data_IF_616237889604
#
_entry.id   IF_616237889604
#
_cell.length_a   1.000
_cell.length_b   1.000
_cell.length_c   1.000
_cell.angle_alpha   90.00
_cell.angle_beta   90.00
_cell.angle_gamma   90.00
#
_symmetry.space_group_name_H-M   'P 1'
#
loop_
_entity.id
_entity.type
_entity.pdbx_description
1 polymer ?
#
# COMPACT_ATOMS: atom_id res chain seq x y z
N UNK A 1 2.47 0.02 15.70
CA UNK A 1 3.06 0.81 16.19
C UNK A 1 4.02 1.79 15.47
N UNK A 2 3.36 2.44 14.95
CA UNK A 2 4.34 3.45 14.16
C UNK A 2 5.30 4.13 14.98
N UNK A 3 6.34 4.03 14.69
CA UNK A 3 7.45 4.70 15.61
C UNK A 3 8.10 5.70 15.26
N UNK A 4 7.81 6.84 16.04
CA UNK A 4 8.50 7.78 15.45
C UNK A 4 10.27 7.63 15.88
N UNK A 5 10.80 7.53 14.94
CA UNK A 5 12.00 7.80 15.17
C UNK A 5 12.84 8.63 15.77
N UNK A 6 13.22 8.70 17.30
CA UNK A 6 13.23 9.84 18.29
C UNK A 6 15.11 10.62 17.79
N UNK A 7 15.82 9.80 16.71
CA UNK A 7 16.54 10.17 16.14
C UNK A 7 16.96 11.28 15.23
N UNK A 8 16.24 11.33 14.02
CA UNK A 8 16.35 12.42 13.00
C UNK A 8 15.13 13.38 13.13
N UNK A 9 15.44 14.41 13.15
CA UNK A 9 14.76 15.87 12.96
C UNK A 9 13.68 16.00 11.80
N UNK A 10 13.96 14.99 10.75
CA UNK A 10 13.51 15.29 9.44
C UNK A 10 12.11 13.94 9.79
N UNK A 11 12.41 12.79 10.52
CA UNK A 11 10.83 11.82 10.82
C UNK A 11 10.14 12.67 11.94
N UNK A 12 10.99 13.27 12.72
CA UNK A 12 10.01 13.76 13.84
C UNK A 12 8.86 14.48 13.67
N UNK A 13 8.96 15.15 12.07
CA UNK A 13 8.06 16.21 11.13
C UNK A 13 7.73 15.55 10.39
N UNK A 14 7.49 14.31 9.67
CA UNK A 14 7.14 13.84 8.67
C UNK A 14 6.32 12.45 8.83
N UNK A 15 4.94 12.73 8.28
CA UNK A 15 4.31 11.58 8.00
C UNK A 15 4.89 10.42 6.94
N UNK A 16 4.43 9.12 7.51
CA UNK A 16 4.74 7.95 6.38
C UNK A 16 4.09 8.06 5.00
N UNK A 17 4.97 7.65 4.33
CA UNK A 17 4.36 7.82 2.78
C UNK A 17 3.22 7.05 2.58
N UNK A 18 2.35 6.25 3.34
CA UNK A 18 1.12 5.35 3.22
C UNK A 18 -0.26 6.55 3.85
N UNK A 19 0.74 7.62 4.69
CA UNK A 19 -0.15 8.84 5.45
C UNK A 19 -1.28 9.12 4.13
N UNK A 20 -0.95 9.29 3.36
CA UNK A 20 -2.01 9.76 1.71
C UNK A 20 -3.24 8.62 1.51
N UNK A 21 -3.38 7.67 2.10
CA UNK A 21 -4.72 6.61 2.49
C UNK A 21 -5.20 7.18 3.18
N UNK A 22 -4.75 7.92 4.37
CA UNK A 22 -5.54 8.75 5.52
C UNK A 22 -6.10 9.95 4.77
N UNK A 23 -5.57 10.56 3.78
CA UNK A 23 -6.44 11.31 3.20
C UNK A 23 -7.37 11.03 1.86
N UNK A 24 -6.87 10.28 1.26
CA UNK A 24 -7.44 9.81 0.14
C UNK A 24 -7.59 8.07 -0.01
N UNK A 25 -8.09 7.59 0.11
CA UNK A 25 -8.08 6.22 -0.32
C UNK A 25 -8.39 5.70 -1.74
N UNK A 26 -9.59 5.63 -2.22
CA UNK A 26 -9.64 6.01 -3.18
C UNK A 26 -10.36 6.93 -4.23
N UNK A 27 -9.70 7.29 -5.00
CA UNK A 27 -9.84 8.60 -6.40
C UNK A 27 -11.34 7.65 -7.07
N UNK A 28 -12.19 7.85 -6.35
CA UNK A 28 -13.18 7.30 -7.56
C UNK A 28 -14.31 7.86 -7.18
N UNK A 29 -15.44 8.03 -8.30
CA UNK A 29 -16.50 8.65 -8.61
C UNK A 29 -17.57 7.92 -7.97
N UNK A 30 -18.53 9.01 -7.29
CA UNK A 30 -19.68 8.41 -6.24
C UNK A 30 -20.61 8.21 -6.82
N UNK A 31 -20.71 8.38 -8.41
CA UNK A 31 -21.98 8.21 -9.06
C UNK A 31 -21.94 6.26 -9.80
N UNK A 32 -21.55 6.29 -9.32
CA UNK A 32 -21.80 4.30 -9.28
C UNK A 32 -21.51 3.35 -8.39
N UNK A 33 -22.61 4.15 -7.18
CA UNK A 33 -22.93 3.54 -6.17
C UNK A 33 -24.01 2.37 -6.56
N UNK A 34 -23.17 1.92 -5.62
CA UNK A 34 -23.93 -0.08 -5.56
C UNK A 34 -23.38 -1.31 -6.56
N UNK A 35 -21.91 -0.52 -7.04
CA UNK A 35 -21.13 -1.30 -8.10
C UNK A 35 -20.25 -2.05 -7.00
N UNK A 36 -19.76 -3.28 -7.39
CA UNK A 36 -18.79 -3.93 -6.64
C UNK A 36 -17.84 -3.30 -7.55
N UNK A 37 -16.22 -3.01 -6.64
CA UNK A 37 -15.21 -2.08 -6.64
C UNK A 37 -14.28 -2.93 -6.80
N UNK A 38 -13.29 -3.15 -7.46
CA UNK A 38 -11.94 -3.97 -7.26
C UNK A 38 -11.03 -3.04 -7.94
N UNK A 39 -10.25 -2.77 -6.74
CA UNK A 39 -8.73 -2.03 -6.91
C UNK A 39 -7.77 -3.08 -7.58
N UNK A 40 -7.37 -2.73 -8.92
CA UNK A 40 -6.86 -3.04 -9.89
C UNK A 40 -5.05 -2.76 -9.63
N UNK A 41 -5.08 -1.47 -9.63
CA UNK A 41 -4.05 -1.52 -9.84
C UNK A 41 -3.74 -0.08 -9.15
N UNK A 42 -1.92 0.37 -8.65
CA UNK A 42 -1.99 2.42 -8.25
C UNK A 42 -0.62 1.85 -8.53
N UNK A 43 -0.79 3.71 -9.13
CA UNK A 43 0.69 4.05 -9.02
C UNK A 43 0.71 5.43 -8.06
N UNK A 44 1.37 5.42 -7.24
CA UNK A 44 1.91 6.37 -6.28
C UNK A 44 3.06 7.23 -6.86
N UNK A 45 3.42 8.57 -6.98
CA UNK A 45 4.31 9.15 -6.90
C UNK A 45 4.50 10.46 -5.63
N UNK A 46 6.14 10.52 -4.85
CA UNK A 46 5.88 11.20 -4.25
C UNK A 46 7.02 12.29 -4.69
N UNK A 47 6.90 13.34 -4.25
CA UNK A 47 7.51 14.73 -4.55
C UNK A 47 8.36 15.65 -3.44
N UNK A 48 7.26 15.10 -2.85
CA UNK A 48 7.92 16.22 -0.68
C UNK A 48 7.35 15.47 -0.07
N UNK A 49 7.62 15.25 1.34
CA UNK A 49 7.40 14.65 2.27
C UNK A 49 5.82 15.50 3.05
N UNK A 50 4.88 14.61 3.66
CA UNK A 50 3.95 15.58 3.99
C UNK A 50 4.23 15.59 5.75
N UNK A 51 4.10 16.99 5.78
CA UNK A 51 4.97 17.44 7.51
C UNK A 51 3.96 17.59 8.21
N UNK A 52 4.14 17.06 9.59
CA UNK A 52 3.21 17.14 10.54
C UNK A 52 2.47 18.76 11.00
N UNK A 53 1.57 19.27 10.64
CA UNK A 53 1.04 19.97 11.16
C UNK A 53 0.52 21.14 9.65
N UNK A 54 0.90 21.04 8.40
CA UNK A 54 0.23 21.14 7.57
C UNK A 54 -1.33 20.67 7.21
N UNK A 55 -1.65 21.67 6.54
CA UNK A 55 -3.28 21.54 5.98
C UNK A 55 -3.18 20.84 4.74
N UNK A 56 -3.22 20.26 4.74
CA UNK A 56 -3.53 19.35 2.95
C UNK A 56 -5.16 18.70 2.45
N UNK A 57 -4.60 19.85 1.36
CA UNK A 57 -5.99 19.45 0.19
C UNK A 57 -5.96 18.53 -1.14
N UNK A 58 -7.29 18.08 -1.23
CA UNK A 58 -6.70 17.22 -2.38
C UNK A 58 -7.79 18.01 -3.39
N UNK A 59 -7.04 17.51 -5.23
CA UNK A 59 -7.59 17.57 -6.73
C UNK A 59 -7.79 16.15 -6.65
N UNK A 60 -8.82 16.05 -6.97
CA UNK A 60 -9.21 14.56 -7.85
C UNK A 60 -9.50 14.94 -9.42
N UNK A 61 -10.25 14.35 -10.26
CA UNK A 61 -10.11 14.36 -11.54
C UNK A 61 -10.24 12.67 -12.01
N UNK A 62 -11.84 12.55 -12.74
CA UNK A 62 -11.58 10.89 -13.31
C UNK A 62 -10.98 11.48 -15.24
N UNK A 63 -9.75 10.39 -15.32
CA UNK A 63 -9.56 10.27 -16.67
C UNK A 63 -10.28 9.54 -17.52
N UNK A 64 -10.40 8.55 -17.51
CA UNK A 64 -11.48 7.67 -18.58
C UNK A 64 -12.54 6.37 -17.38
N UNK A 65 -13.04 5.90 -18.72
CA UNK A 65 -13.64 5.01 -18.09
C UNK A 65 -13.95 4.42 -20.03
N UNK A 66 -13.30 2.48 -19.38
CA UNK A 66 -13.60 2.20 -20.53
C UNK A 66 -14.21 0.67 -20.27
N UNK A 67 -15.43 0.19 -20.76
CA UNK A 67 -16.58 -0.50 -20.87
C UNK A 67 -16.03 -1.97 -21.34
N UNK A 68 -16.14 -3.11 -20.79
CA UNK A 68 -15.08 -4.16 -21.46
C UNK A 68 -16.75 -4.69 -22.46
N UNK A 69 -16.86 -6.00 -22.69
CA UNK A 69 -17.85 -6.57 -23.05
C UNK A 69 -19.18 -6.32 -22.54
N UNK A 70 -20.62 -6.26 -23.23
CA UNK A 70 -21.70 -6.08 -22.53
C UNK A 70 -22.32 -5.36 -21.38
N UNK A 71 -21.26 -4.06 -21.49
CA UNK A 71 -20.99 -2.88 -20.44
C UNK A 71 -21.70 -2.95 -18.90
N UNK A 72 -21.53 -4.44 -18.41
CA UNK A 72 -21.57 -5.05 -16.74
C UNK A 72 -20.78 -4.60 -15.96
N UNK A 73 -19.45 -4.42 -16.96
CA UNK A 73 -17.80 -4.19 -16.50
C UNK A 73 -17.47 -2.69 -16.87
N UNK A 74 -16.26 -1.85 -16.17
CA UNK A 74 -15.83 -0.97 -16.67
C UNK A 74 -14.34 -0.81 -15.67
N UNK A 75 -13.68 -0.31 -16.41
CA UNK A 75 -12.84 -0.04 -15.68
C UNK A 75 -12.47 1.61 -15.62
N UNK A 76 -12.42 2.37 -14.25
CA UNK A 76 -12.37 3.72 -13.98
C UNK A 76 -11.12 3.90 -13.43
N UNK A 77 -10.35 5.07 -14.52
CA UNK A 77 -8.70 5.33 -13.96
C UNK A 77 -9.88 6.84 -13.07
N UNK A 78 -8.86 7.10 -11.74
CA UNK A 78 -8.99 7.97 -11.42
C UNK A 78 -7.67 8.84 -10.86
N UNK A 79 -7.73 10.28 -10.59
CA UNK A 79 -6.14 10.66 -10.16
C UNK A 79 -6.45 11.70 -8.67
N UNK A 80 -5.60 11.59 -8.31
CA UNK A 80 -5.79 12.22 -6.73
C UNK A 80 -4.14 13.28 -6.35
N UNK A 81 -4.00 14.59 -6.68
CA UNK A 81 -3.29 15.66 -6.03
C UNK A 81 -3.18 15.51 -4.86
N UNK A 82 -2.24 15.43 -4.22
CA UNK A 82 -2.22 15.75 -2.60
C UNK A 82 -1.25 17.18 -2.47
N UNK A 83 -2.11 18.83 -2.01
CA UNK A 83 -1.57 19.57 -2.18
C UNK A 83 -1.26 20.24 -0.72
N UNK A 84 -0.25 21.22 -0.59
CA UNK A 84 -0.03 21.29 0.87
C UNK A 84 -0.56 23.18 0.66
N UNK A 85 -0.83 23.97 1.72
CA UNK A 85 -0.90 25.86 1.87
C UNK A 85 -0.04 26.60 1.45
N UNK A 86 0.84 26.50 0.52
CA UNK A 86 1.71 27.34 -0.12
C UNK A 86 1.13 26.50 -1.98
N UNK A 87 0.52 25.68 -2.02
CA UNK A 87 -0.01 25.08 -3.49
C UNK A 87 0.98 24.45 -4.43
N UNK A 88 1.83 23.63 -3.16
CA UNK A 88 2.53 22.31 -4.00
C UNK A 88 2.18 21.27 -3.78
N UNK A 89 2.44 20.34 -4.78
CA UNK A 89 2.26 18.99 -5.10
C UNK A 89 3.42 18.52 -4.35
N UNK A 90 2.51 18.20 -3.51
CA UNK A 90 3.17 16.83 -2.12
C UNK A 90 3.34 15.29 -2.99
N UNK A 91 2.09 14.94 -3.16
CA UNK A 91 2.24 13.61 -3.98
C UNK A 91 0.83 13.43 -4.96
N UNK A 92 1.22 12.36 -5.78
CA UNK A 92 -0.16 12.16 -6.84
C UNK A 92 -0.43 10.91 -6.71
N UNK A 93 -1.58 10.33 -6.93
CA UNK A 93 -1.95 8.76 -6.96
C UNK A 93 -2.56 8.83 -8.58
N UNK A 94 -2.32 7.37 -9.10
CA UNK A 94 -3.46 7.55 -10.27
C UNK A 94 -4.06 5.62 -10.12
N UNK A 95 -5.12 5.56 -10.29
CA UNK A 95 -5.96 4.03 -9.43
C UNK A 95 -6.89 3.77 -10.60
N UNK A 96 -6.53 2.65 -10.84
CA UNK A 96 -7.44 2.07 -12.17
C UNK A 96 -8.16 0.64 -10.69
N UNK A 97 -9.77 1.14 -10.93
CA UNK A 97 -10.94 0.25 -10.79
C UNK A 97 -11.47 -0.32 -11.15
N UNK A 98 -11.28 -1.83 -11.11
CA UNK A 98 -12.61 -1.70 -11.80
C UNK A 98 -13.98 -2.22 -11.19
N UNK A 99 -15.11 -1.98 -12.30
CA UNK A 99 -16.28 -1.61 -11.24
C UNK A 99 -17.58 -2.72 -12.24
N UNK A 100 -17.97 -3.58 -11.54
CA UNK A 100 -18.83 -4.54 -11.90
C UNK A 100 -20.12 -4.33 -11.25
N UNK A 101 -21.18 -4.57 -12.20
CA UNK A 101 -22.40 -3.95 -12.29
C UNK A 101 -23.43 -5.56 -11.86
N UNK A 102 -22.95 -6.23 -12.28
CA UNK A 102 -23.02 -7.69 -11.97
C UNK A 102 -23.76 -7.64 -10.38
N UNK A 103 -25.06 -8.23 -9.84
CA UNK A 103 -25.29 -8.78 -8.56
C UNK A 103 -24.00 -9.41 -7.71
N UNK A 104 -23.54 -9.08 -6.31
CA UNK A 104 -22.56 -9.65 -5.92
C UNK A 104 -22.45 -11.23 -6.25
N UNK A 105 -21.63 -11.92 -6.42
CA UNK A 105 -21.67 -13.80 -6.00
C UNK A 105 -22.12 -14.08 -4.90
N UNK A 106 -22.50 -15.15 -4.62
CA UNK A 106 -23.14 -15.79 -3.54
C UNK A 106 -21.56 -15.70 -2.78
N UNK A 107 -21.74 -15.51 -1.53
CA UNK A 107 -20.12 -15.24 -1.23
C UNK A 107 -19.29 -16.66 -1.52
N UNK A 108 -18.22 -16.93 -2.41
CA UNK A 108 -17.63 -18.09 -2.04
C UNK A 108 -17.48 -18.91 -1.00
N UNK A 109 -18.06 -19.69 -0.69
CA UNK A 109 -17.65 -20.80 0.53
C UNK A 109 -16.02 -21.18 0.25
N UNK A 110 -15.39 -20.46 0.97
CA UNK A 110 -13.85 -20.49 1.40
C UNK A 110 -13.80 -21.03 2.49
N UNK A 111 -13.09 -22.32 2.65
CA UNK A 111 -12.74 -22.99 3.79
C UNK A 111 -12.46 -22.13 4.80
N UNK A 112 -12.77 -22.26 5.94
CA UNK A 112 -12.33 -21.33 7.32
C UNK A 112 -10.79 -21.88 7.22
N UNK A 113 -9.57 -21.08 7.47
CA UNK A 113 -8.50 -21.16 7.70
C UNK A 113 -8.46 -21.35 9.23
N UNK A 114 -7.96 -22.46 9.47
CA UNK A 114 -7.72 -22.73 10.66
C UNK A 114 -5.98 -23.31 11.21
N UNK A 115 -5.76 -22.69 11.92
CA UNK A 115 -4.08 -22.94 12.23
C UNK A 115 -3.90 -23.24 13.44
N UNK A 116 -3.35 -24.29 13.74
CA UNK A 116 -2.67 -24.61 14.87
C UNK A 116 -1.93 -23.58 15.77
N UNK A 117 -1.82 -24.31 17.26
CA UNK A 117 -1.30 -23.38 17.97
C UNK A 117 0.64 -22.98 17.92
N UNK A 118 0.73 -24.26 16.94
CA UNK A 118 2.48 -23.86 16.53
C UNK A 118 2.14 -23.07 15.47
N UNK A 119 1.45 -23.30 14.52
CA UNK A 119 1.69 -21.94 13.23
C UNK A 119 1.35 -20.77 13.65
N UNK A 120 0.57 -20.25 14.89
CA UNK A 120 0.07 -19.25 15.39
C UNK A 120 1.29 -19.01 15.82
N UNK A 121 2.00 -19.39 16.63
CA UNK A 121 3.41 -19.14 17.36
C UNK A 121 4.35 -18.83 16.34
N UNK A 122 4.35 -19.54 14.66
CA UNK A 122 5.23 -19.83 13.80
C UNK A 122 5.02 -18.10 12.69
N UNK A 123 3.79 -17.77 12.89
CA UNK A 123 3.57 -16.84 12.38
C UNK A 123 4.03 -15.46 13.03
N UNK A 124 3.72 -15.46 14.79
CA UNK A 124 4.14 -14.29 15.52
C UNK A 124 5.55 -13.63 15.83
N UNK A 125 6.68 -15.41 15.81
CA UNK A 125 7.71 -15.07 15.52
C UNK A 125 8.40 -14.31 14.15
N UNK A 126 7.34 -14.37 13.07
CA UNK A 126 7.57 -13.83 11.73
C UNK A 126 7.22 -12.62 11.80
N UNK A 127 6.56 -11.93 12.62
CA UNK A 127 6.03 -10.61 12.88
C UNK A 127 7.07 -9.85 13.74
N UNK A 128 7.06 -10.76 14.71
CA UNK A 128 8.39 -9.72 15.90
C UNK A 128 9.18 -9.73 15.26
N UNK A 129 10.40 -10.43 14.32
CA UNK A 129 11.25 -10.76 13.65
C UNK A 129 11.58 -9.63 12.61
N UNK A 130 10.83 -8.77 12.61
CA UNK A 130 10.71 -7.91 11.56
C UNK A 130 11.48 -6.72 11.75
N UNK A 131 12.73 -6.44 10.73
CA UNK A 131 13.81 -5.65 11.02
C UNK A 131 13.32 -4.44 9.93
N UNK A 132 13.17 -3.12 11.44
CA UNK A 132 13.40 -2.18 10.73
C UNK A 132 14.76 -1.40 10.86
N UNK A 133 15.03 -1.01 9.95
CA UNK A 133 16.56 -0.01 10.19
C UNK A 133 16.79 1.28 10.56
N UNK A 134 15.62 1.92 10.78
CA UNK A 134 15.80 2.99 11.62
C UNK A 134 16.24 4.18 11.38
N UNK A 135 17.23 4.73 12.09
CA UNK A 135 18.56 6.03 11.85
C UNK A 135 19.66 5.46 11.20
N UNK A 136 19.70 4.43 11.16
CA UNK A 136 20.75 4.12 10.35
C UNK A 136 21.08 4.51 9.58
N UNK A 137 21.31 5.11 8.62
CA UNK A 137 21.51 5.22 6.65
C UNK A 137 22.02 4.08 5.91
N UNK A 138 20.98 3.62 5.02
CA UNK A 138 21.79 2.77 3.61
C UNK A 138 22.27 4.04 2.78
N UNK A 139 23.41 3.74 2.98
CA UNK A 139 23.68 4.41 1.37
C UNK A 139 23.86 3.38 0.32
N UNK A 140 23.88 4.17 -1.10
CA UNK A 140 23.20 3.69 -2.36
C UNK A 140 25.22 2.62 -2.78
N UNK A 141 26.06 3.06 -2.31
CA UNK A 141 27.14 2.44 -2.43
C UNK A 141 27.62 0.98 -1.74
N UNK A 142 26.46 1.05 -0.61
CA UNK A 142 26.55 -0.02 -0.61
C UNK A 142 25.58 -1.44 -0.75
N UNK A 143 24.42 -1.14 -1.72
CA UNK A 143 23.47 -1.40 -2.00
C UNK A 143 23.75 -2.43 -3.16
N UNK A 144 23.06 -3.60 -3.05
CA UNK A 144 23.83 -4.49 -4.69
C UNK A 144 22.17 -4.91 -4.72
N UNK A 145 22.49 -5.28 -6.50
CA UNK A 145 21.06 -5.45 -7.10
C UNK A 145 21.30 -7.51 -6.83
N UNK A 146 20.05 -7.93 -6.28
CA UNK A 146 20.28 -8.89 -6.31
C UNK A 146 19.73 -9.39 -4.25
N UNK A 147 20.13 -7.80 -3.42
CA UNK A 147 19.78 -7.83 -2.53
C UNK A 147 18.18 -7.64 -1.92
N UNK A 148 17.91 -8.85 -0.97
CA UNK A 148 16.62 -8.67 -0.48
C UNK A 148 16.56 -7.70 0.95
N UNK A 149 15.14 -7.20 0.46
CA UNK A 149 14.42 -6.20 1.44
C UNK A 149 13.87 -7.19 2.35
N UNK A 150 14.29 -8.28 2.85
CA UNK A 150 13.39 -8.71 4.25
C UNK A 150 11.94 -9.34 3.92
N UNK A 151 11.43 -9.46 4.84
CA UNK A 151 10.19 -9.78 4.66
C UNK A 151 9.24 -9.45 5.95
N UNK A 152 8.05 -8.58 5.57
CA UNK A 152 6.70 -8.55 6.68
C UNK A 152 5.98 -9.36 6.34
N UNK A 153 5.44 -9.95 7.67
CA UNK A 153 4.17 -11.01 7.83
C UNK A 153 3.15 -9.76 8.23
N UNK A 154 1.92 -10.29 7.39
CA UNK A 154 0.48 -9.78 8.29
C UNK A 154 -0.50 -10.55 8.21
N UNK A 155 -1.08 -10.92 9.36
CA UNK A 155 -2.03 -12.17 9.66
C UNK A 155 -1.69 -13.02 11.02
N UNK A 156 -2.33 -13.56 10.92
CA UNK A 156 -3.59 -13.71 10.71
C UNK A 156 -5.10 -12.82 10.68
N UNK A 157 -5.17 -12.54 9.31
CA UNK A 157 -6.34 -11.16 8.92
C UNK A 157 -7.42 -11.54 10.17
N UNK A 158 -7.80 -10.47 10.75
CA UNK A 158 -9.19 -10.66 11.19
C UNK A 158 -9.58 -9.10 11.38
N UNK A 159 -11.10 -9.74 11.25
CA UNK A 159 -11.90 -8.24 11.27
C UNK A 159 -11.51 -6.94 11.76
N UNK A 160 -10.81 -6.92 13.14
CA UNK A 160 -10.46 -6.02 13.67
C UNK A 160 -8.82 -5.24 13.07
N UNK A 161 -8.36 -6.20 12.28
CA UNK A 161 -7.89 -5.23 11.37
C UNK A 161 -8.34 -4.66 10.09
N UNK A 162 -9.22 -4.86 9.62
CA UNK A 162 -9.72 -4.33 8.70
C UNK A 162 -10.73 -3.10 9.08
N UNK A 163 -11.10 -3.41 10.16
CA UNK A 163 -12.10 -2.06 10.93
C UNK A 163 -11.29 -1.06 11.32
N UNK A 164 -10.12 -1.53 12.07
CA UNK A 164 -8.75 -0.43 12.27
C UNK A 164 -8.12 0.22 11.43
N UNK A 165 -7.82 -0.34 10.47
CA UNK A 165 -7.89 0.33 8.40
C UNK A 165 -8.61 1.56 7.95
N UNK A 166 -9.95 0.83 7.97
CA UNK A 166 -11.02 1.70 7.89
C UNK A 166 -10.99 2.98 8.17
N UNK A 167 -11.24 2.85 9.99
CA UNK A 167 -11.25 3.89 10.92
C UNK A 167 -10.33 4.80 11.07
N UNK A 168 -8.93 4.67 10.34
CA UNK A 168 -7.46 5.26 10.95
C UNK A 168 -7.71 5.98 8.52
N UNK A 169 -8.31 5.17 7.58
CA UNK A 169 -8.36 5.92 6.91
C UNK A 169 -9.94 6.53 6.45
N UNK A 170 -10.01 7.13 5.34
CA UNK A 170 -11.64 8.10 4.66
C UNK A 170 -11.86 7.01 3.73
N UNK A 171 -11.20 5.48 3.97
CA UNK A 171 -11.81 4.46 2.78
C UNK A 171 -12.99 3.10 3.62
N UNK A 172 -13.61 3.80 4.75
CA UNK A 172 -14.81 3.15 5.43
C UNK A 172 -15.82 2.84 4.03
N UNK A 173 -16.47 2.41 3.25
CA UNK A 173 -17.69 2.28 2.66
C UNK A 173 -18.19 3.79 3.19
N UNK A 174 -18.44 5.21 2.78
CA UNK A 174 -19.21 6.11 2.76
C UNK A 174 -20.87 5.10 2.25
N UNK A 175 -20.99 3.85 2.41
CA UNK A 175 -22.27 2.96 1.73
C UNK A 175 -22.58 2.07 2.79
N UNK A 176 -23.51 2.29 3.66
CA UNK A 176 -23.88 1.60 4.46
C UNK A 176 -24.54 0.51 3.97
N UNK A 177 -24.85 0.52 2.68
CA UNK A 177 -25.22 -0.69 2.07
C UNK A 177 -24.16 -2.07 2.08
N UNK A 178 -22.68 -1.56 1.56
CA UNK A 178 -22.05 -2.25 1.37
C UNK A 178 -21.71 -3.14 2.76
N UNK A 179 -22.05 -2.92 4.05
CA UNK A 179 -21.87 -3.32 5.02
C UNK A 179 -23.07 -4.00 5.25
N UNK A 180 -24.26 -3.60 4.95
CA UNK A 180 -25.28 -4.29 5.17
C UNK A 180 -25.84 -5.59 4.17
N UNK A 181 -25.14 -5.70 3.13
CA UNK A 181 -24.77 -6.78 2.14
C UNK A 181 -24.05 -8.03 2.32
N UNK A 182 -23.77 -8.06 3.76
CA UNK A 182 -22.81 -9.26 4.43
C UNK A 182 -21.26 -8.99 3.87
N UNK A 183 -20.81 -7.73 2.94
CA UNK A 183 -19.79 -7.15 2.50
C UNK A 183 -18.83 -7.39 3.78
N UNK A 184 -18.94 -7.19 4.92
CA UNK A 184 -17.35 -6.91 6.09
C UNK A 184 -17.16 -8.64 5.70
N UNK A 185 -18.21 -9.66 6.28
CA UNK A 185 -17.98 -10.90 6.39
C UNK A 185 -17.49 -11.83 5.35
N UNK A 186 -17.42 -11.48 4.01
CA UNK A 186 -16.36 -11.70 2.99
C UNK A 186 -15.10 -11.69 2.73
N UNK A 187 -14.82 -10.19 3.35
CA UNK A 187 -13.81 -9.61 3.10
C UNK A 187 -12.32 -9.65 3.54
N UNK A 188 -11.62 -9.49 3.03
CA UNK A 188 -10.52 -9.17 2.49
C UNK A 188 -9.70 -7.68 2.84
N UNK A 189 -8.40 -7.26 3.04
CA UNK A 189 -7.77 -6.02 3.02
C UNK A 189 -8.06 -5.74 2.04
N UNK A 190 -8.82 -3.87 2.06
CA UNK A 190 -8.99 -3.32 0.94
C UNK A 190 -7.34 -3.47 -0.10
N UNK A 191 -7.63 -3.07 -0.92
CA UNK A 191 -6.46 -2.51 -2.14
C UNK A 191 -5.58 -1.79 -1.71
N UNK A 192 -5.42 -0.80 -1.09
CA UNK A 192 -4.80 0.25 -0.16
C UNK A 192 -4.22 -0.12 0.94
N UNK A 193 -4.79 -1.11 1.74
CA UNK A 193 -4.71 -1.71 3.04
C UNK A 193 -3.38 -2.65 2.85
N UNK A 194 -3.26 -3.74 1.13
CA UNK A 194 -2.41 -4.34 0.40
C UNK A 194 -1.19 -3.31 0.02
N UNK A 195 -1.36 -2.38 -0.29
CA UNK A 195 -0.51 -1.67 -1.14
C UNK A 195 0.43 -0.90 0.01
N UNK A 196 -0.51 -0.52 1.18
CA UNK A 196 0.40 -0.39 2.22
C UNK A 196 1.29 -1.24 3.39
N UNK A 197 0.92 -2.29 2.57
CA UNK A 197 2.18 -3.28 3.23
C UNK A 197 3.35 -3.20 2.21
N UNK A 198 3.57 -3.11 1.02
CA UNK A 198 4.46 -2.52 0.75
C UNK A 198 5.14 -1.73 0.95
N UNK A 199 4.38 -0.54 1.19
CA UNK A 199 5.15 0.59 1.65
C UNK A 199 5.96 0.55 3.03
N UNK A 200 5.55 -0.48 4.04
CA UNK A 200 5.78 -0.75 5.14
C UNK A 200 7.07 -1.37 4.47
N UNK A 201 7.08 -2.48 3.81
CA UNK A 201 8.29 -3.26 4.00
C UNK A 201 9.78 -2.53 3.04
N UNK A 202 9.28 -1.68 2.36
CA UNK A 202 10.20 -0.62 1.69
C UNK A 202 10.71 0.01 2.85
N UNK A 203 9.82 1.10 3.48
CA UNK A 203 10.43 1.59 4.34
C UNK A 203 11.17 0.83 5.56
N UNK A 204 10.43 0.28 6.12
CA UNK A 204 11.76 -1.09 6.94
C UNK A 204 13.06 -1.04 6.34
N UNK A 205 12.67 -1.34 5.14
CA UNK A 205 14.29 -1.24 4.58
C UNK A 205 15.21 -0.18 4.02
N UNK A 206 14.30 1.01 3.70
CA UNK A 206 15.40 2.25 3.64
C UNK A 206 15.81 2.98 4.91
N UNK A 207 14.80 2.81 6.06
CA UNK A 207 15.18 3.32 7.34
C UNK A 207 15.31 4.77 7.21
N UNK A 208 15.57 5.73 8.24
CA UNK A 208 15.35 7.16 7.99
C UNK A 208 15.68 8.45 7.38
N UNK A 209 16.72 7.39 6.39
CA UNK A 209 17.22 8.17 5.66
C UNK A 209 17.01 8.28 4.07
N UNK A 210 16.83 7.23 3.53
CA UNK A 210 15.84 6.86 2.19
C UNK A 210 14.74 7.45 1.94
N UNK A 211 14.53 7.78 0.53
CA UNK A 211 12.93 8.46 0.31
C UNK A 211 12.31 7.16 -0.68
N UNK A 212 11.05 6.95 -0.82
CA UNK A 212 9.98 6.41 -1.38
C UNK A 212 9.92 7.29 -2.59
N UNK A 213 9.98 6.68 -3.86
CA UNK A 213 9.62 8.40 -5.04
C UNK A 213 8.75 7.33 -5.95
N UNK A 214 8.59 6.77 -5.96
CA UNK A 214 7.21 6.22 -6.46
C UNK A 214 7.03 4.55 -5.92
N UNK A 215 5.65 4.40 -6.25
CA UNK A 215 4.97 2.86 -6.58
C UNK A 215 4.34 2.61 -7.43
N UNK A 216 4.69 1.46 -7.93
CA UNK A 216 3.75 0.77 -8.74
C UNK A 216 3.25 -0.32 -8.42
N UNK A 217 1.76 -0.65 -8.68
CA UNK A 217 1.18 -2.05 -7.63
C UNK A 217 -0.14 -2.30 -8.42
N UNK A 218 0.20 -3.91 -8.91
CA UNK A 218 -0.82 -4.60 -9.79
C UNK A 218 -1.87 -5.88 -8.03
N UNK A 219 -3.19 -5.64 -7.77
CA UNK A 219 -3.57 -6.46 -6.98
C UNK A 219 -4.17 -7.59 -8.24
N UNK A 220 -3.74 -8.79 -7.45
CA UNK A 220 -3.94 -9.71 -8.24
C UNK A 220 -5.33 -10.71 -7.78
N UNK A 221 -5.13 -10.26 -6.42
CA UNK A 221 -6.27 -11.08 -5.17
C UNK A 221 -6.33 -10.02 -4.20
N UNK A 222 -7.59 -10.29 -2.95
CA UNK A 222 -7.23 -9.88 -1.67
C UNK A 222 -6.97 -10.92 -0.83
N UNK A 223 -5.98 -10.10 0.29
CA UNK A 223 -6.08 -11.50 1.42
C UNK A 223 -7.34 -10.87 2.17
N UNK A 224 -7.83 -12.44 2.50
CA UNK A 224 -9.31 -12.56 3.15
C UNK A 224 -8.96 -12.96 4.92
N UNK A 225 -10.24 -12.85 5.18
CA UNK A 225 -9.97 -13.21 6.98
C UNK A 225 -9.35 -14.54 7.20
N UNK A 226 -8.91 -14.22 8.13
CA UNK A 226 -7.62 -15.83 8.47
C UNK A 226 -6.80 -15.85 7.61
N UNK A 227 -6.57 -15.45 6.60
CA UNK A 227 -5.26 -15.24 6.03
C UNK A 227 -4.08 -14.53 5.97
N UNK A 228 -2.92 -15.08 5.96
CA UNK A 228 -1.58 -14.67 6.31
C UNK A 228 -1.09 -14.30 5.23
N UNK A 229 -0.30 -13.12 5.11
CA UNK A 229 0.46 -12.05 3.98
C UNK A 229 1.74 -12.21 4.46
N UNK A 230 2.80 -12.97 3.25
CA UNK A 230 4.31 -12.57 3.22
C UNK A 230 4.57 -11.54 2.27
N UNK A 231 4.97 -10.45 2.66
CA UNK A 231 5.36 -9.09 2.01
C UNK A 231 7.07 -9.48 1.68
N UNK A 232 7.48 -9.33 0.24
CA UNK A 232 8.74 -9.96 0.07
C UNK A 232 9.14 -8.39 -0.92
N UNK A 233 10.71 -8.42 -1.17
CA UNK A 233 10.89 -7.84 -2.24
C UNK A 233 12.86 -7.87 -2.20
N UNK A 234 12.73 -7.47 -3.73
CA UNK A 234 14.64 -7.61 -3.93
C UNK A 234 14.89 -5.88 -5.04
N UNK A 235 16.14 -5.97 -4.87
CA UNK A 235 16.32 -4.74 -5.63
C UNK A 235 16.83 -5.24 -7.19
N UNK A 236 16.11 -4.72 -7.61
CA UNK A 236 16.27 -5.41 -9.23
C UNK A 236 17.34 -4.30 -10.11
N UNK A 237 17.45 -2.98 -9.93
CA UNK A 237 18.70 -2.15 -10.48
C UNK A 237 19.05 -0.81 -9.24
N UNK A 238 19.98 -0.63 -9.87
CA UNK A 238 20.83 0.98 -8.91
C UNK A 238 21.01 1.58 -10.40
N UNK A 239 20.78 3.06 -9.91
CA UNK A 239 21.55 4.20 -11.00
C UNK A 239 21.76 5.27 -10.04
N UNK A 240 22.52 5.87 -10.62
CA UNK A 240 22.79 7.33 -9.84
C UNK A 240 23.27 8.33 -11.24
N UNK A 241 23.00 9.95 -10.82
CA UNK A 241 22.84 10.87 -12.05
C UNK A 241 23.31 11.95 -10.85
N UNK A 242 23.33 13.04 -11.84
CA UNK A 242 23.50 14.63 -10.63
C UNK A 242 22.75 14.86 -9.94
N UNK A 243 21.34 14.26 -9.69
CA UNK A 243 20.54 15.04 -8.87
C UNK A 243 20.47 13.74 -7.62
N UNK A 244 20.44 12.55 -7.70
CA UNK A 244 20.22 11.05 -7.22
C UNK A 244 20.70 10.01 -7.41
N UNK A 245 21.15 9.46 -6.43
CA UNK A 245 21.25 8.05 -6.32
C UNK A 245 19.84 6.76 -6.26
N UNK A 246 20.09 6.22 -6.94
CA UNK A 246 18.73 5.45 -6.90
C UNK A 246 18.21 4.11 -6.81
N UNK A 247 17.72 2.92 -6.55
CA UNK A 247 17.62 2.38 -6.66
C UNK A 247 16.56 1.63 -7.23
N UNK A 248 15.73 0.78 -8.06
CA UNK A 248 14.72 0.03 -7.77
C UNK A 248 14.50 -1.16 -7.51
N UNK A 249 13.24 -1.35 -7.12
CA UNK A 249 12.93 -2.82 -6.29
C UNK A 249 12.04 -3.65 -6.73
N UNK A 250 11.69 -4.59 -6.75
CA UNK A 250 10.66 -5.51 -7.29
C UNK A 250 9.87 -6.16 -5.97
N UNK A 251 8.89 -6.14 -5.88
CA UNK A 251 8.03 -6.35 -4.83
C UNK A 251 7.07 -7.40 -4.77
N UNK A 252 6.69 -8.44 -4.00
CA UNK A 252 5.60 -9.12 -4.00
C UNK A 252 4.76 -9.68 -2.72
N UNK A 253 3.47 -9.81 -2.73
CA UNK A 253 2.79 -10.07 -1.36
C UNK A 253 1.75 -11.65 -2.17
N UNK A 254 1.95 -12.57 -1.22
CA UNK A 254 1.54 -14.37 -1.23
C UNK A 254 0.89 -14.46 -0.22
N UNK A 255 0.14 -15.25 -0.08
CA UNK A 255 -1.08 -15.81 0.55
C UNK A 255 -0.38 -17.07 1.48
N UNK A 256 -0.80 -17.61 2.11
CA UNK A 256 0.25 -18.68 3.05
C UNK A 256 0.26 -20.01 2.22
N UNK A 257 -0.54 -20.19 1.11
CA UNK A 257 -0.79 -21.12 0.05
C UNK A 257 0.19 -20.71 -1.36
N UNK A 258 0.83 -19.88 -0.75
CA UNK A 258 1.60 -19.32 -2.33
C UNK A 258 1.20 -18.53 -3.01
N UNK A 259 -0.45 -17.91 -3.31
CA UNK A 259 -1.22 -16.98 -4.30
C UNK A 259 -0.68 -16.12 -4.08
N UNK A 260 -0.30 -15.61 -5.21
CA UNK A 260 0.19 -14.21 -5.64
C UNK A 260 -0.84 -13.05 -5.56
N UNK A 261 -1.31 -12.20 -4.54
CA UNK A 261 -2.43 -11.22 -4.55
C UNK A 261 -1.84 -9.95 -4.66
N UNK A 262 -0.93 -9.69 -4.55
CA UNK A 262 0.05 -8.00 -5.33
C UNK A 262 1.48 -8.13 -5.71
N UNK A 263 1.42 -7.55 -6.37
CA UNK A 263 3.18 -7.42 -7.36
C UNK A 263 3.01 -6.09 -7.30
N UNK A 264 4.41 -5.76 -7.62
CA UNK A 264 4.70 -4.22 -7.81
C UNK A 264 6.12 -3.44 -7.63
N UNK A 265 6.65 -2.79 -8.30
CA UNK A 265 8.02 -2.09 -8.48
C UNK A 265 8.18 -0.91 -8.32
N UNK A 266 8.90 -0.69 -7.01
CA UNK A 266 9.63 1.26 -6.86
C UNK A 266 10.52 1.38 -6.71
N UNK A 267 10.73 3.09 -7.31
CA UNK A 267 11.67 3.80 -6.80
C UNK A 267 12.09 4.41 -5.57
N UNK A 268 13.47 4.00 -5.11
CA UNK A 268 13.53 5.09 -4.32
C UNK A 268 14.85 5.71 -4.34
N UNK A 269 15.31 6.86 -3.33
CA UNK A 269 16.31 7.30 -3.41
C UNK A 269 17.28 7.03 -2.06
N UNK A 270 18.32 7.09 -2.15
CA UNK A 270 19.14 6.37 -0.95
C UNK A 270 20.15 7.24 -1.10
N UNK A 271 20.75 8.03 0.52
CA UNK A 271 21.83 8.56 0.63
C UNK A 271 23.37 7.81 -0.32
N UNK A 272 24.27 9.25 -0.57
CA UNK A 272 25.49 8.63 -1.41
C UNK A 272 26.52 9.12 0.30
N UNK A 273 27.38 8.37 0.01
CA UNK A 273 28.67 8.83 1.14
C UNK A 273 29.31 9.50 0.47
N UNK A 274 29.70 10.47 -0.75
CA UNK A 274 29.87 11.27 -1.53
C UNK A 274 29.76 12.61 -1.27
N UNK A 275 28.31 12.74 -0.55
CA UNK A 275 27.26 13.97 -0.57
C UNK A 275 27.26 13.89 0.71
N UNK A 276 28.17 14.03 1.70
CA UNK A 276 28.11 14.46 3.29
C UNK A 276 28.74 15.77 3.68
#
# INVERSE_FOLDING_TARGET
MWGIGDSNPLWATTAPPSFLYAIDETTIALEHEGHQRHYESVTLEWFQPFVIGENIHIEQSYEKEVFEDGKSIFHQTGKTRFINELGEVLAESTVICRRDMRPLPEPENRPEIRYSAEELAAIERKILAEQRRGPEPRFWEDTKKGEGLGNVTKGPLSIMDVVAWCSGTQGAPNNSKDFSTGGLLTQAATGPQATSWLIHLITNWLGDHGTLVRLEADLRGNPFLGSTTTISGTVINLGKNENASWCELSLQGHLQDSERIIEGTAIVHLPSKGNQ
#
